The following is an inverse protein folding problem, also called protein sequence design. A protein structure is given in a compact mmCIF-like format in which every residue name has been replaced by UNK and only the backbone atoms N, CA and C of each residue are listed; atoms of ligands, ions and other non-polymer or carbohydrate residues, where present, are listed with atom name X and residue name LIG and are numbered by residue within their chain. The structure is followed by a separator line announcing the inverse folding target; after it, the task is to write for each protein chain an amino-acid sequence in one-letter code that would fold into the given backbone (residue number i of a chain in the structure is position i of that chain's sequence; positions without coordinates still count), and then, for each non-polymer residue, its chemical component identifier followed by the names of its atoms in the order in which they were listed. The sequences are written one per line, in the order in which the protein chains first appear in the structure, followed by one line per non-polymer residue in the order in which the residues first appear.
data_IF_418492114935
#
_entry.id   IF_418492114935
#
_cell.length_a   1.000
_cell.length_b   1.000
_cell.length_c   1.000
_cell.angle_alpha   90.00
_cell.angle_beta   90.00
_cell.angle_gamma   90.00
#
_symmetry.space_group_name_H-M   'P 1'
#
loop_
_entity.id
_entity.type
_entity.pdbx_description
1 polymer ?
#
# COMPACT_ATOMS: atom_id res chain seq x y z
N UNK A 1 4.76 -12.14 1.89
CA UNK A 1 4.42 -11.13 0.47
C UNK A 1 5.40 -11.22 -0.44
N UNK A 2 6.44 -12.31 -0.18
CA UNK A 2 7.48 -12.88 -1.18
C UNK A 2 6.63 -14.17 -2.07
N UNK A 3 5.88 -14.98 -1.62
CA UNK A 3 4.68 -15.67 -2.40
C UNK A 3 4.02 -15.09 -2.85
N UNK A 4 3.70 -13.77 -3.04
CA UNK A 4 2.64 -13.27 -3.66
C UNK A 4 2.49 -13.49 -5.16
N UNK A 5 1.26 -14.28 -5.33
CA UNK A 5 1.26 -14.61 -6.86
C UNK A 5 0.36 -13.59 -7.58
N UNK A 6 -0.04 -13.58 -8.83
CA UNK A 6 -0.47 -12.55 -9.48
C UNK A 6 -2.32 -12.92 -9.55
N UNK A 7 -2.67 -14.37 -9.10
CA UNK A 7 -4.05 -14.44 -8.42
C UNK A 7 -3.92 -13.96 -7.69
N UNK A 8 -3.30 -13.70 -6.04
CA UNK A 8 -3.51 -13.50 -5.21
C UNK A 8 -4.15 -12.20 -5.39
N UNK A 9 -2.89 -11.23 -6.22
CA UNK A 9 -3.57 -9.88 -6.64
C UNK A 9 -4.29 -9.29 -7.34
N UNK A 10 -4.70 -10.67 -8.25
CA UNK A 10 -6.12 -10.33 -8.96
C UNK A 10 -7.57 -10.33 -8.00
N UNK A 11 -7.41 -11.55 -6.51
CA UNK A 11 -7.77 -11.58 -5.59
C UNK A 11 -7.93 -10.31 -4.71
N UNK A 12 -7.39 -9.67 -4.57
CA UNK A 12 -7.47 -8.35 -3.97
C UNK A 12 -8.42 -7.16 -4.44
N UNK A 13 -8.25 -7.24 -5.83
CA UNK A 13 -8.70 -6.47 -7.15
C UNK A 13 -10.16 -6.59 -6.96
N UNK A 14 -10.37 -7.80 -7.14
CA UNK A 14 -11.67 -8.39 -7.07
C UNK A 14 -12.46 -8.03 -5.74
N UNK A 15 -11.64 -7.94 -4.42
CA UNK A 15 -12.34 -7.52 -3.30
C UNK A 15 -12.46 -6.29 -2.79
N UNK A 16 -11.80 -5.91 -3.83
CA UNK A 16 -11.89 -4.29 -3.61
C UNK A 16 -12.83 -3.67 -4.69
N UNK A 17 -13.22 -3.95 -5.97
CA UNK A 17 -14.32 -3.75 -6.69
C UNK A 17 -15.73 -4.38 -6.09
N UNK A 18 -15.96 -5.36 -5.42
CA UNK A 18 -17.09 -5.48 -5.18
C UNK A 18 -17.63 -5.28 -3.24
N UNK A 19 -16.57 -4.80 -3.06
CA UNK A 19 -16.71 -4.27 -1.29
C UNK A 19 -17.57 -2.57 -1.70
N UNK A 20 -18.37 -2.78 -0.49
CA UNK A 20 -19.25 -1.60 -0.71
C UNK A 20 -18.52 -0.36 -0.20
N UNK A 21 -17.47 -0.36 0.96
CA UNK A 21 -17.05 0.63 1.47
C UNK A 21 -16.04 1.25 -0.02
N UNK A 22 -16.14 2.65 0.76
CA UNK A 22 -15.21 3.58 -0.19
C UNK A 22 -14.23 4.24 0.76
N UNK A 23 -13.50 3.57 1.49
CA UNK A 23 -12.17 3.51 2.34
C UNK A 23 -12.10 2.52 3.00
N UNK A 24 -11.05 1.69 2.13
CA UNK A 24 -10.12 0.42 2.17
C UNK A 24 -8.92 0.77 2.69
N UNK A 25 -8.57 -0.17 3.97
CA UNK A 25 -6.65 -0.23 3.98
C UNK A 25 -6.54 -1.42 3.67
N UNK A 26 -5.51 -2.07 3.78
CA UNK A 26 -4.98 -3.45 3.02
C UNK A 26 -3.68 -3.71 3.67
N UNK A 27 -3.56 -4.40 4.82
CA UNK A 27 -2.12 -4.75 5.25
C UNK A 27 -1.76 -5.35 3.99
N UNK A 28 -0.01 -5.53 3.77
CA UNK A 28 0.28 -5.81 2.00
C UNK A 28 1.81 -6.46 2.89
N UNK A 29 2.29 -7.46 2.20
CA UNK A 29 3.83 -7.37 2.35
C UNK A 29 4.47 -6.39 1.63
N UNK A 30 6.18 -5.52 2.42
CA UNK A 30 6.57 -5.09 1.68
C UNK A 30 7.03 -5.43 0.11
N UNK A 31 7.44 -5.98 0.16
CA UNK A 31 8.18 -6.47 -1.22
C UNK A 31 7.66 -6.32 -2.80
N UNK A 32 6.41 -6.54 -2.53
CA UNK A 32 5.56 -6.37 -3.85
C UNK A 32 4.18 -5.32 -3.84
N UNK A 33 4.21 -4.90 -2.64
CA UNK A 33 3.38 -3.76 -2.20
C UNK A 33 2.82 -2.54 -3.91
N UNK A 34 3.92 -2.11 -3.86
CA UNK A 34 4.16 -1.46 -5.31
C UNK A 34 3.45 -1.79 -6.37
N UNK A 35 3.37 -3.18 -6.52
CA UNK A 35 2.79 -3.70 -7.38
C UNK A 35 1.10 -4.01 -7.13
N UNK A 36 1.04 -4.55 -6.54
CA UNK A 36 -0.55 -4.42 -6.30
C UNK A 36 -0.78 -2.98 -5.88
N UNK A 37 -0.18 -1.55 -6.10
CA UNK A 37 -1.10 -0.71 -5.48
C UNK A 37 -1.20 0.08 -7.46
N UNK A 38 -0.36 -0.42 -7.83
CA UNK A 38 -0.17 0.01 -9.41
C UNK A 38 -1.72 -1.13 -9.99
N UNK A 39 -1.83 -1.84 -9.87
CA UNK A 39 -2.53 -2.80 -10.03
C UNK A 39 -4.00 -2.30 -9.93
N UNK A 40 -4.42 -1.78 -8.20
CA UNK A 40 -5.23 -1.32 -7.86
C UNK A 40 -5.98 0.44 -8.11
N UNK A 41 -5.06 1.06 -8.73
CA UNK A 41 -4.81 2.00 -9.22
C UNK A 41 -5.52 2.60 -10.96
N UNK A 42 -4.88 1.16 -11.40
CA UNK A 42 -5.22 0.91 -12.92
C UNK A 42 -6.72 0.79 -13.25
N UNK A 43 -7.28 0.74 -12.17
CA UNK A 43 -9.13 0.34 -11.89
C UNK A 43 -9.70 1.65 -11.86
N UNK A 44 -8.92 2.66 -11.38
CA UNK A 44 -10.08 3.90 -11.45
C UNK A 44 -11.24 3.94 -10.38
N UNK A 45 -10.89 3.34 -9.67
CA UNK A 45 -12.05 3.09 -8.55
C UNK A 45 -12.12 4.63 -7.83
N UNK A 46 -13.58 4.56 -7.80
CA UNK A 46 -14.13 5.84 -6.74
C UNK A 46 -14.36 5.58 -5.20
N UNK A 47 -12.79 4.99 -5.24
CA UNK A 47 -12.31 5.07 -2.86
C UNK A 47 -11.33 5.24 -3.13
N UNK A 48 -10.93 5.82 -1.61
CA UNK A 48 -9.78 5.42 -1.03
C UNK A 48 -8.87 4.37 -0.59
N UNK A 49 -8.32 3.91 -1.59
CA UNK A 49 -7.31 2.88 -0.82
C UNK A 49 -6.21 3.25 -0.44
N UNK A 50 -6.01 2.91 0.95
CA UNK A 50 -4.25 2.80 1.39
C UNK A 50 -3.65 1.13 1.63
N UNK A 51 -2.53 1.30 1.29
CA UNK A 51 -2.01 -0.49 1.56
C UNK A 51 -0.89 0.29 2.57
N UNK A 52 -0.38 -0.32 3.15
CA UNK A 52 0.39 -0.91 4.34
C UNK A 52 0.91 -1.98 4.71
N UNK A 53 1.77 -2.33 5.66
CA UNK A 53 2.84 -3.02 6.15
C UNK A 53 3.86 -2.59 7.16
N UNK A 54 4.48 -3.96 7.43
CA UNK A 54 5.56 -3.92 8.76
C UNK A 54 6.98 -4.48 7.55
N UNK A 55 7.80 -3.47 7.64
CA UNK A 55 9.69 -3.80 7.51
C UNK A 55 10.21 -4.74 8.38
N UNK A 56 9.66 -4.70 9.95
CA UNK A 56 9.69 -5.54 11.33
C UNK A 56 8.74 -6.17 11.28
N UNK A 57 8.84 -7.26 11.47
CA UNK A 57 7.69 -8.28 11.80
C UNK A 57 7.32 -8.52 13.14
N UNK A 58 5.97 -8.07 13.69
CA UNK A 58 6.13 -8.63 15.46
C UNK A 58 7.39 -9.39 16.06
N UNK A 59 7.64 -10.62 15.19
CA UNK A 59 7.96 -11.80 16.00
C UNK A 59 9.10 -11.52 16.34
N UNK A 60 10.13 -10.40 15.94
CA UNK A 60 11.18 -9.59 16.48
C UNK A 60 11.23 -8.69 17.26
N UNK A 61 10.20 -8.77 18.01
CA UNK A 61 9.89 -7.86 18.75
C UNK A 61 9.61 -6.81 18.89
N UNK A 62 10.12 -5.46 18.64
CA UNK A 62 9.48 -4.23 18.33
C UNK A 62 9.27 -4.48 16.62
N UNK A 63 7.92 -3.85 16.31
CA UNK A 63 8.07 -3.65 15.06
C UNK A 63 7.13 -2.26 14.88
N UNK A 64 7.28 -1.36 12.88
CA UNK A 64 6.68 -0.57 12.67
C UNK A 64 5.28 -0.85 12.36
N UNK A 65 4.51 -1.66 12.21
CA UNK A 65 3.35 -2.26 11.61
C UNK A 65 2.47 -1.45 12.43
N UNK A 66 2.25 -1.49 13.66
CA UNK A 66 1.34 -0.84 14.53
C UNK A 66 1.27 1.04 13.57
N UNK A 67 2.61 1.48 14.07
CA UNK A 67 2.70 3.23 13.14
C UNK A 67 2.02 3.20 11.84
N UNK A 68 2.47 2.49 11.43
CA UNK A 68 2.12 2.60 9.83
C UNK A 68 0.76 1.91 9.47
N UNK A 69 -0.02 1.11 10.77
CA UNK A 69 -1.35 1.05 10.22
C UNK A 69 -2.24 2.02 10.63
N UNK A 70 -1.54 3.10 11.84
CA UNK A 70 -2.67 4.11 12.47
C UNK A 70 -2.04 5.02 11.18
N UNK A 71 -1.02 5.27 10.78
CA UNK A 71 -0.91 6.33 9.74
C UNK A 71 -2.09 6.02 8.42
N UNK A 72 -1.98 4.99 8.13
CA UNK A 72 -3.11 4.17 6.98
C UNK A 72 -4.40 4.46 7.47
N UNK A 73 -4.96 4.36 8.72
CA UNK A 73 -5.92 4.86 8.84
C UNK A 73 -6.39 6.10 8.80
N UNK A 74 -5.62 7.27 8.73
CA UNK A 74 -5.83 8.60 9.37
C UNK A 74 -5.59 8.74 7.57
N UNK A 75 -4.72 8.40 7.03
CA UNK A 75 -4.99 8.68 5.59
C UNK A 75 -6.11 8.38 4.74
N UNK A 76 -6.63 7.34 5.21
CA UNK A 76 -8.12 6.73 4.56
C UNK A 76 -8.94 7.89 4.23
N UNK A 77 -9.05 8.13 5.42
CA UNK A 77 -9.90 9.39 5.76
C UNK A 77 -9.87 10.72 5.48
N UNK A 78 -8.94 10.95 5.08
CA UNK A 78 -8.45 12.32 4.48
C UNK A 78 -8.53 12.36 3.05
N UNK A 79 -7.86 11.54 2.40
CA UNK A 79 -7.30 11.53 1.16
C UNK A 79 -8.48 11.13 -0.14
N UNK A 80 -8.43 11.93 -1.16
CA UNK A 80 -9.38 12.50 -2.02
C UNK A 80 -9.19 10.65 -2.68
N UNK A 81 -10.20 10.04 -3.53
CA UNK A 81 -10.51 8.72 -4.29
C UNK A 81 -9.09 8.59 -4.93
N UNK A 82 -8.43 7.08 -4.74
CA UNK A 82 -6.99 7.32 -5.02
C UNK A 82 -6.58 5.85 -4.12
N UNK A 83 -5.44 5.42 -4.86
CA UNK A 83 -5.06 4.24 -4.45
C UNK A 83 -3.23 4.94 -3.66
N UNK A 84 -3.20 4.49 -2.93
CA UNK A 84 -1.55 4.88 -2.27
C UNK A 84 -1.07 3.79 -0.87
N UNK A 85 0.01 4.55 -0.97
CA UNK A 85 0.89 3.23 0.01
C UNK A 85 1.43 4.45 1.37
N UNK A 86 1.41 3.92 2.47
CA UNK A 86 1.59 4.54 3.81
C UNK A 86 2.28 3.78 4.64
N UNK A 87 3.66 4.37 4.28
CA UNK A 87 5.02 3.62 5.41
C UNK A 87 5.88 4.98 5.69
N UNK A 88 6.00 4.88 7.11
CA UNK A 88 6.88 5.40 7.76
C UNK A 88 6.24 6.92 8.26
N UNK A 89 5.49 7.03 8.33
CA UNK A 89 4.81 8.14 8.41
C UNK A 89 4.41 8.85 6.97
N UNK A 90 4.82 8.73 5.90
CA UNK A 90 4.91 9.42 4.66
C UNK A 90 3.39 8.69 3.95
N UNK A 91 3.11 9.36 2.86
CA UNK A 91 2.01 8.33 2.18
C UNK A 91 2.46 8.72 0.20
N UNK A 92 2.24 8.17 -0.41
CA UNK A 92 2.89 7.99 -1.71
C UNK A 92 1.57 7.84 -2.77
N UNK A 93 1.76 8.01 -3.96
CA UNK A 93 0.49 8.00 -4.89
C UNK A 93 0.90 6.64 -5.57
N UNK A 94 0.16 5.83 -5.99
CA UNK A 94 0.51 3.98 -6.12
C UNK A 94 1.70 3.98 -7.51
N UNK A 95 1.44 5.53 -8.27
CA UNK A 95 2.16 5.52 -9.23
C UNK A 95 3.02 6.02 -9.14
N UNK A 96 3.97 6.78 -8.07
CA UNK A 96 4.79 7.93 -7.78
C UNK A 96 5.96 7.21 -6.87
N UNK A 97 5.75 5.85 -6.22
CA UNK A 97 6.65 5.38 -4.85
C UNK A 97 7.15 4.17 -5.85
N UNK A 98 8.80 3.88 -5.20
CA UNK A 98 9.26 2.73 -5.05
C UNK A 98 9.78 2.61 -4.15
N UNK A 99 10.06 1.18 -3.66
CA UNK A 99 10.85 0.34 -2.54
C UNK A 99 12.69 0.87 -2.63
N UNK A 100 13.15 0.92 -2.12
CA UNK A 100 14.34 1.42 -2.24
C UNK A 100 15.24 -0.13 -1.94
N UNK A 101 15.48 -0.91 -2.24
CA UNK A 101 15.67 -2.51 -2.15
C UNK A 101 17.29 -2.30 -1.54
N UNK A 102 18.18 -1.37 -1.26
CA UNK A 102 19.42 -1.51 -0.33
C UNK A 102 19.00 -0.83 1.16
N UNK A 103 18.30 0.26 0.79
CA UNK A 103 17.60 0.66 2.44
C UNK A 103 16.64 0.35 3.36
N UNK A 104 15.15 -0.15 2.41
CA UNK A 104 14.08 -1.07 2.67
C UNK A 104 13.17 0.40 2.39
N UNK A 105 13.55 1.33 2.65
CA UNK A 105 12.84 2.32 2.31
C UNK A 105 12.12 3.16 0.91
N UNK A 106 10.52 3.33 1.55
CA UNK A 106 9.66 3.54 0.11
C UNK A 106 10.14 5.29 0.14
N UNK A 107 10.05 5.44 -1.48
CA UNK A 107 10.31 6.97 -1.40
C UNK A 107 9.43 7.24 -2.53
N UNK A 108 9.57 8.49 -2.91
CA UNK A 108 8.97 9.03 -4.16
C UNK A 108 9.77 8.72 -5.65
N UNK A 109 8.72 7.60 -6.28
CA UNK A 109 9.51 8.21 -7.91
C UNK A 109 9.61 9.45 -8.67
N UNK A 110 11.00 9.26 -8.79
CA UNK A 110 11.52 10.67 -9.62
C UNK A 110 11.34 10.66 -10.99
N UNK A 111 11.11 11.42 -11.78
CA UNK A 111 11.19 10.85 -13.01
C UNK A 111 12.16 11.64 -13.89
N UNK A 112 12.64 10.65 -14.68
CA UNK A 112 13.82 11.20 -15.39
C UNK A 112 13.69 11.14 -16.53
N UNK A 113 13.07 12.27 -17.22
CA UNK A 113 13.10 13.03 -18.64
C UNK A 113 14.33 13.03 -19.07
#
# INVERSE_FOLDING_TARGET
SLDMQEKHRELIVEKCTTAIENQIVITHGTDTMTNTARALGAMHFKKTIVLTGAMIPYKFGTSDGLFNIASALAYVQTLPHGVYIAMNGRVFLHDKVIKNRETGIFEERKWMI
#
